data_IF_044072961252
#
_entry.id   IF_044072961252
#
_cell.length_a   1.000
_cell.length_b   1.000
_cell.length_c   1.000
_cell.angle_alpha   90.00
_cell.angle_beta   90.00
_cell.angle_gamma   90.00
#
_symmetry.space_group_name_H-M   'P 1'
#
loop_
_entity.id
_entity.type
_entity.pdbx_description
1 polymer ?
#
# COMPACT_ATOMS: atom_id res chain seq x y z
N UNK A 1 -14.87 -19.45 -6.78
CA UNK A 1 -14.16 -17.97 -5.74
C UNK A 1 -14.27 -16.63 -7.13
N UNK A 2 -15.23 -15.60 -6.75
CA UNK A 2 -14.86 -14.55 -7.32
C UNK A 2 -13.83 -13.77 -7.85
N UNK A 3 -13.45 -14.09 -8.94
CA UNK A 3 -11.57 -13.39 -9.32
C UNK A 3 -11.04 -11.93 -8.69
N UNK A 4 -12.01 -11.63 -8.34
CA UNK A 4 -11.92 -10.00 -7.47
C UNK A 4 -11.80 -10.11 -5.71
N UNK A 5 -11.85 -11.42 -5.35
CA UNK A 5 -11.76 -12.12 -4.41
C UNK A 5 -10.41 -12.84 -4.09
N UNK A 6 -9.98 -13.08 -4.67
CA UNK A 6 -8.72 -14.03 -5.01
C UNK A 6 -7.46 -12.96 -5.61
N UNK A 7 -8.09 -12.02 -6.64
CA UNK A 7 -6.95 -10.66 -6.13
C UNK A 7 -6.53 -9.95 -4.77
N UNK A 8 -7.56 -9.67 -4.40
CA UNK A 8 -7.45 -9.27 -3.00
C UNK A 8 -6.86 -10.03 -2.27
N UNK A 9 -6.72 -11.25 -1.56
CA UNK A 9 -6.24 -12.49 -1.49
C UNK A 9 -4.66 -12.01 -1.87
N UNK A 10 -4.38 -12.25 -2.74
CA UNK A 10 -3.26 -12.12 -3.46
C UNK A 10 -2.23 -10.93 -3.34
N UNK A 11 -2.95 -9.74 -3.42
CA UNK A 11 -2.57 -8.36 -2.80
C UNK A 11 -2.24 -8.12 -1.48
N UNK A 12 -3.42 -8.94 -0.49
CA UNK A 12 -3.19 -8.86 0.95
C UNK A 12 -1.45 -9.46 1.01
N UNK A 13 -1.75 -11.42 0.46
CA UNK A 13 -0.57 -11.91 0.72
C UNK A 13 1.11 -11.17 0.85
N UNK A 14 0.93 -10.47 -0.62
CA UNK A 14 2.01 -9.97 -1.10
C UNK A 14 2.55 -8.67 -0.13
N UNK A 15 1.47 -8.10 0.17
CA UNK A 15 1.89 -6.75 1.46
C UNK A 15 2.33 -6.95 2.36
N UNK A 16 1.79 -8.48 3.03
CA UNK A 16 2.74 -9.14 4.34
C UNK A 16 4.00 -9.65 4.01
N UNK A 17 4.42 -10.12 2.59
CA UNK A 17 5.43 -10.30 2.47
C UNK A 17 6.69 -9.48 2.14
N UNK A 18 5.91 -7.89 1.72
CA UNK A 18 7.16 -7.03 1.94
C UNK A 18 7.06 -6.14 3.18
N UNK A 19 6.11 -5.99 4.19
CA UNK A 19 6.01 -5.74 5.84
C UNK A 19 7.16 -6.72 6.44
N UNK A 20 7.15 -8.23 6.03
CA UNK A 20 8.34 -8.74 6.57
C UNK A 20 10.00 -8.81 6.12
N UNK A 21 9.94 -8.53 5.02
CA UNK A 21 10.98 -8.43 4.24
C UNK A 21 11.40 -6.85 4.76
N UNK A 22 10.47 -5.86 5.39
CA UNK A 22 10.64 -4.69 5.93
C UNK A 22 11.27 -4.41 7.12
N UNK A 23 10.73 -5.15 7.97
CA UNK A 23 11.17 -5.81 9.26
C UNK A 23 12.54 -6.61 9.53
N UNK A 24 12.79 -7.31 8.20
CA UNK A 24 14.01 -8.15 8.28
C UNK A 24 15.11 -6.91 7.97
N UNK A 25 14.83 -6.01 7.15
CA UNK A 25 15.88 -5.09 6.65
C UNK A 25 16.17 -4.02 8.52
N UNK A 26 15.18 -3.82 8.98
CA UNK A 26 15.16 -3.28 10.27
C UNK A 26 15.97 -4.16 11.31
N UNK A 27 16.31 -5.24 11.06
CA UNK A 27 16.68 -5.97 12.12
C UNK A 27 18.38 -6.40 11.81
N UNK A 28 18.40 -5.98 10.55
CA UNK A 28 19.60 -6.50 9.70
C UNK A 28 20.34 -5.41 10.23
N UNK A 29 20.06 -4.09 9.61
CA UNK A 29 20.66 -2.48 10.05
C UNK A 29 20.75 -2.88 11.14
N UNK A 30 23.01 -2.85 11.79
CA UNK A 30 23.23 -2.16 12.66
C UNK A 30 23.60 -1.02 12.60
N UNK A 31 23.38 -0.27 12.34
CA UNK A 31 23.58 1.50 12.10
C UNK A 31 22.95 2.03 13.60
N UNK A 32 22.02 1.90 14.51
CA UNK A 32 21.00 2.13 15.64
C UNK A 32 21.18 1.04 16.29
N UNK A 33 20.77 0.71 17.64
CA UNK A 33 20.23 -0.06 18.23
C UNK A 33 19.03 -0.23 18.91
N UNK A 34 18.24 -0.74 18.64
CA UNK A 34 16.66 -1.24 19.02
C UNK A 34 16.15 -0.23 19.80
N UNK A 35 16.21 1.45 19.90
CA UNK A 35 15.62 2.46 21.01
C UNK A 35 13.65 2.71 20.47
N UNK A 36 13.43 3.48 20.96
CA UNK A 36 12.08 3.61 20.54
C UNK A 36 11.65 4.23 19.95
N UNK A 37 12.85 5.49 19.20
CA UNK A 37 12.70 6.19 17.77
C UNK A 37 12.78 5.09 16.51
N UNK A 38 13.93 4.24 16.73
CA UNK A 38 13.88 2.69 15.89
C UNK A 38 12.50 1.72 15.52
N UNK A 39 12.32 1.57 16.70
CA UNK A 39 11.09 0.96 17.18
C UNK A 39 9.45 1.14 16.27
N UNK A 40 9.65 2.72 16.81
CA UNK A 40 8.66 3.84 15.96
C UNK A 40 8.48 4.09 14.55
N UNK A 41 9.53 3.70 13.98
CA UNK A 41 9.23 4.32 12.72
C UNK A 41 9.55 2.63 12.22
N UNK A 42 10.40 1.73 12.87
CA UNK A 42 9.65 0.34 11.85
C UNK A 42 8.21 0.36 11.82
N UNK A 43 7.44 0.33 12.99
CA UNK A 43 6.29 0.05 13.04
C UNK A 43 5.51 1.36 11.94
N UNK A 44 5.57 2.31 11.97
CA UNK A 44 4.99 3.41 11.16
C UNK A 44 5.58 3.18 9.22
N UNK A 45 6.76 2.81 8.95
CA UNK A 45 6.90 2.61 7.86
C UNK A 45 6.03 0.90 7.60
N UNK A 46 6.22 -0.20 8.28
CA UNK A 46 5.74 -1.31 7.79
C UNK A 46 3.98 -1.07 7.49
N UNK A 47 3.16 -0.08 8.47
CA UNK A 47 2.02 0.31 8.05
C UNK A 47 1.77 1.29 6.70
N UNK A 48 2.88 2.07 6.45
CA UNK A 48 3.13 2.72 5.26
C UNK A 48 3.10 1.94 4.27
N UNK A 49 4.30 0.63 4.44
CA UNK A 49 4.01 -0.68 3.04
C UNK A 49 3.36 -1.54 3.19
N UNK A 50 2.51 -1.64 4.07
CA UNK A 50 1.21 -2.72 3.95
C UNK A 50 -0.01 -2.26 3.23
N UNK A 51 -0.06 -0.83 3.31
CA UNK A 51 -0.86 0.07 2.35
C UNK A 51 -0.77 0.29 0.77
N UNK A 52 0.57 0.48 0.68
CA UNK A 52 1.21 0.77 -0.80
C UNK A 52 1.03 -0.32 -1.70
N UNK A 53 0.48 -1.64 -1.78
CA UNK A 53 -0.12 -2.92 -2.68
C UNK A 53 -1.05 -2.17 -3.43
N UNK A 54 -2.32 -2.57 -2.16
CA UNK A 54 -3.37 -1.68 -2.51
C UNK A 54 -3.95 -0.50 -2.64
N UNK A 55 -2.82 0.76 -2.55
CA UNK A 55 -2.86 1.89 -3.35
C UNK A 55 -2.81 1.80 -4.46
N UNK A 56 -1.99 1.14 -4.63
CA UNK A 56 -1.44 1.15 -6.24
C UNK A 56 -2.35 0.05 -6.82
N UNK A 57 -3.05 -0.88 -6.39
CA UNK A 57 -3.53 -1.33 -7.28
C UNK A 57 -5.03 -0.54 -7.45
N UNK A 58 -5.25 0.32 -6.45
CA UNK A 58 -6.58 1.20 -6.12
C UNK A 58 -6.73 2.00 -7.55
N UNK A 59 -5.53 2.65 -7.71
CA UNK A 59 -5.06 3.99 -8.93
C UNK A 59 -5.45 2.99 -10.08
N UNK A 60 -4.91 1.75 -10.00
CA UNK A 60 -4.81 1.04 -11.37
C UNK A 60 -6.40 0.67 -12.12
N UNK A 61 -7.09 0.68 -10.95
CA UNK A 61 -8.88 -0.01 -11.44
C UNK A 61 -9.60 1.44 -11.25
N UNK A 62 -8.42 2.39 -11.52
CA UNK A 62 -9.83 3.97 -11.74
C UNK A 62 -11.05 3.95 -11.01
N UNK A 63 -10.64 3.92 -9.93
CA UNK A 63 -11.34 4.33 -8.56
C UNK A 63 -11.22 6.35 -8.54
N UNK A 64 -11.30 6.87 -9.54
CA UNK A 64 -12.23 8.22 -9.54
C UNK A 64 -10.74 9.04 -9.86
N UNK A 65 -10.52 10.07 -9.29
CA UNK A 65 -9.28 11.13 -9.42
C UNK A 65 -7.64 10.79 -9.29
N UNK A 66 -7.84 9.51 -8.78
CA UNK A 66 -6.41 8.80 -8.41
C UNK A 66 -6.11 8.42 -9.75
N UNK A 67 -6.73 7.79 -10.55
CA UNK A 67 -6.11 7.32 -11.85
C UNK A 67 -6.12 8.73 -12.44
N UNK A 68 -6.33 9.79 -12.33
CA UNK A 68 -5.94 11.28 -12.68
C UNK A 68 -5.07 11.45 -12.28
N UNK A 69 -4.42 11.84 -10.57
CA UNK A 69 -3.35 11.82 -10.34
C UNK A 69 -1.99 10.79 -11.13
N UNK A 70 -2.68 9.93 -10.70
CA UNK A 70 -1.59 8.57 -11.02
C UNK A 70 -1.13 8.42 -12.58
N UNK A 71 -1.67 9.04 -13.72
CA UNK A 71 -1.93 9.50 -15.04
C UNK A 71 -0.76 10.88 -15.25
N UNK A 72 -1.51 11.44 -14.67
CA UNK A 72 -0.20 13.01 -14.16
C UNK A 72 0.88 12.52 -13.95
N UNK A 73 1.06 11.91 -12.75
CA UNK A 73 2.07 11.60 -12.52
C UNK A 73 3.09 10.92 -12.88
N UNK A 74 2.50 9.48 -13.79
CA UNK A 74 3.21 8.40 -15.31
C UNK A 74 3.51 9.90 -16.43
N UNK A 75 3.07 10.59 -16.38
CA UNK A 75 3.90 11.54 -17.22
C UNK A 75 4.90 13.06 -16.99
N UNK A 76 4.89 13.10 -15.56
CA UNK A 76 5.61 13.27 -15.02
C UNK A 76 7.07 12.76 -14.48
N UNK A 77 7.12 11.61 -14.56
CA UNK A 77 8.06 10.20 -14.35
C UNK A 77 7.96 9.68 -12.98
N UNK A 78 8.67 10.15 -12.15
CA UNK A 78 8.69 9.32 -10.45
C UNK A 78 7.45 9.99 -9.64
N UNK A 79 6.99 11.21 -10.54
CA UNK A 79 5.51 10.85 -9.36
C UNK A 79 4.96 10.20 -9.17
N UNK A 80 4.73 9.48 -10.59
CA UNK A 80 4.13 8.16 -10.70
C UNK A 80 3.68 7.17 -9.48
N UNK A 81 4.80 6.94 -8.80
CA UNK A 81 5.09 6.45 -7.36
C UNK A 81 5.04 7.57 -6.21
N UNK A 82 5.70 8.43 -6.67
CA UNK A 82 5.62 9.46 -5.12
C UNK A 82 4.28 9.71 -4.31
N UNK A 83 3.50 9.89 -5.75
CA UNK A 83 1.76 10.12 -5.23
C UNK A 83 1.02 8.88 -4.60
N UNK A 84 1.07 7.99 -5.00
CA UNK A 84 0.39 6.84 -4.38
C UNK A 84 1.39 6.13 -3.15
N UNK A 85 2.70 6.03 -3.20
CA UNK A 85 3.20 5.90 -2.08
C UNK A 85 2.83 7.46 -0.55
N UNK A 86 3.02 8.30 -0.89
CA UNK A 86 2.77 9.53 0.06
C UNK A 86 1.00 9.29 0.36
N UNK A 87 0.29 8.85 -0.05
CA UNK A 87 -0.93 9.17 0.13
C UNK A 87 -1.26 7.44 0.19
N UNK A 88 -0.69 5.95 0.44
CA UNK A 88 -0.69 5.05 0.59
C UNK A 88 -1.55 4.42 1.70
N UNK A 89 -1.90 5.26 2.37
CA UNK A 89 -2.58 4.36 3.91
C UNK A 89 -3.64 4.97 3.19
N UNK A 90 -4.34 6.37 3.65
CA UNK A 90 -5.97 6.56 2.50
C UNK A 90 -6.27 6.02 1.42
N UNK A 91 -5.42 5.64 0.78
CA UNK A 91 -6.13 5.16 -0.87
C UNK A 91 -6.13 3.16 -0.17
N UNK A 92 -5.14 2.66 0.43
CA UNK A 92 -5.20 1.52 0.57
C UNK A 92 -6.74 1.23 1.48
N UNK A 93 -6.76 2.28 2.27
CA UNK A 93 -7.71 1.94 3.10
C UNK A 93 -9.33 2.16 2.12
N UNK A 94 -9.41 3.37 1.76
CA UNK A 94 -10.50 3.25 0.79
C UNK A 94 -10.79 2.00 0.17
N UNK A 95 -9.98 0.84 -0.69
CA UNK A 95 -9.13 0.12 -1.46
C UNK A 95 -10.25 -1.13 -0.80
N UNK A 96 -9.94 -1.40 0.25
CA UNK A 96 -10.54 -2.26 1.48
C UNK A 96 -12.29 -1.88 1.67
N UNK A 97 -12.95 -0.66 1.75
CA UNK A 97 -13.61 0.17 1.85
C UNK A 97 -14.93 0.13 0.85
N UNK A 98 -14.28 0.50 -0.26
CA UNK A 98 -15.10 0.41 -1.55
C UNK A 98 -15.57 -0.69 -1.77
N UNK A 99 -14.36 -2.02 -1.67
CA UNK A 99 -15.22 -3.45 -1.78
C UNK A 99 -15.99 -3.74 -0.72
N UNK A 100 -15.78 -3.43 0.95
CA UNK A 100 -17.33 -3.90 1.39
C UNK A 100 -18.58 -3.27 0.81
N UNK A 101 -18.19 -1.97 0.25
CA UNK A 101 -19.72 -1.35 -0.23
C UNK A 101 -20.21 -2.38 -1.52
N UNK A 102 -19.34 -2.65 -2.51
CA UNK A 102 -20.04 -2.84 -3.45
C UNK A 102 -19.95 -4.84 -3.37
N UNK A 103 -19.60 -5.32 -2.33
CA UNK A 103 -20.13 -6.59 -2.12
C UNK A 103 -21.35 -6.69 -1.19
N UNK A 104 -22.00 -5.65 -0.59
CA UNK A 104 -23.10 -5.55 0.17
C UNK A 104 -24.44 -4.83 -0.79
N UNK A 105 -23.95 -4.22 -1.85
CA UNK A 105 -25.16 -4.07 -2.66
C UNK A 105 -25.35 -4.91 -3.94
N UNK A 106 -24.66 -6.15 -4.08
CA UNK A 106 -25.41 -7.28 -5.04
C UNK A 106 -25.76 -8.74 -3.73
#
# INVERSE_FOLDING_TARGET
>A
MNDNVRTKFLVFLASVVFVGIVVLLYFIDQSREWDAYKTISCVVINLWIFFLLPSLRSAYLQCGDLAEWFKKGMDFGAGGIVVPVLLAPYYGFKYYICSIKSDLNE
#
